data_IF_193422351202
#
_entry.id   IF_193422351202
#
_cell.length_a   1.000
_cell.length_b   1.000
_cell.length_c   1.000
_cell.angle_alpha   90.00
_cell.angle_beta   90.00
_cell.angle_gamma   90.00
#
_symmetry.space_group_name_H-M   'P 1'
#
loop_
_entity.id
_entity.type
_entity.pdbx_description
1 polymer ?
#
# COMPACT_ATOMS: atom_id res chain seq x y z
N UNK A 1 1.76 2.19 12.33
CA UNK A 1 1.53 3.73 12.81
C UNK A 1 0.93 3.80 14.22
N UNK A 2 -0.37 3.11 14.55
CA UNK A 2 -0.61 3.30 15.95
C UNK A 2 0.86 3.11 17.48
N UNK A 3 1.43 2.32 16.71
CA UNK A 3 2.70 2.17 17.77
C UNK A 3 4.09 2.97 17.17
N UNK A 4 4.23 3.61 15.77
CA UNK A 4 5.22 4.19 16.00
C UNK A 4 6.38 2.99 15.58
N UNK A 5 6.19 1.76 15.74
CA UNK A 5 6.70 0.46 15.12
C UNK A 5 6.34 -0.39 14.40
N UNK A 6 7.22 -1.36 13.49
CA UNK A 6 6.54 -1.81 13.17
C UNK A 6 6.37 -3.18 13.63
N UNK A 7 5.43 -3.61 13.27
CA UNK A 7 4.87 -5.10 14.18
C UNK A 7 6.15 -5.85 14.71
N UNK A 8 6.68 -6.67 13.61
CA UNK A 8 8.13 -7.43 13.97
C UNK A 8 9.02 -7.01 13.47
N UNK A 9 10.18 -6.93 14.15
CA UNK A 9 11.51 -6.07 13.68
C UNK A 9 12.94 -6.76 14.13
N UNK A 10 13.94 -7.63 13.85
CA UNK A 10 14.70 -8.31 14.26
C UNK A 10 15.89 -7.63 12.88
N UNK A 11 17.41 -7.79 13.96
CA UNK A 11 18.34 -7.27 12.90
C UNK A 11 18.62 -8.14 11.81
N UNK A 12 18.43 -9.45 12.18
CA UNK A 12 18.89 -10.63 10.76
C UNK A 12 17.37 -10.88 10.37
N UNK A 13 17.72 -10.87 8.77
CA UNK A 13 16.52 -11.52 7.86
C UNK A 13 15.61 -12.52 8.18
N UNK A 14 16.68 -13.21 8.52
CA UNK A 14 16.05 -14.57 9.01
C UNK A 14 14.61 -14.94 9.84
N UNK A 15 15.57 -13.98 10.70
CA UNK A 15 14.46 -14.18 11.87
C UNK A 15 13.55 -13.54 11.99
N UNK A 16 13.36 -12.07 11.53
CA UNK A 16 12.22 -11.23 10.99
C UNK A 16 11.18 -12.03 9.95
N UNK A 17 11.75 -13.11 9.31
CA UNK A 17 10.63 -13.89 8.34
C UNK A 17 10.53 -14.74 9.70
N UNK A 18 11.16 -15.00 9.72
CA UNK A 18 10.34 -16.28 11.18
C UNK A 18 9.06 -15.67 12.05
N UNK A 19 9.64 -14.65 12.56
CA UNK A 19 8.49 -13.92 13.54
C UNK A 19 7.22 -13.76 12.51
N UNK A 20 7.34 -13.22 11.45
CA UNK A 20 6.50 -12.95 10.49
C UNK A 20 5.32 -13.59 10.50
N UNK A 21 6.27 -15.47 10.13
CA UNK A 21 5.55 -16.18 10.29
C UNK A 21 4.82 -17.10 11.44
N UNK A 22 5.64 -17.17 12.44
CA UNK A 22 5.21 -17.68 13.80
C UNK A 22 4.46 -16.91 14.78
N UNK A 23 5.19 -15.96 15.05
CA UNK A 23 4.94 -14.77 16.34
C UNK A 23 3.56 -13.74 15.87
N UNK A 24 2.79 -13.82 17.30
CA UNK A 24 1.77 -13.03 17.15
C UNK A 24 2.17 -11.66 17.28
N UNK A 25 1.51 -10.44 17.03
CA UNK A 25 1.44 -9.65 17.31
C UNK A 25 2.00 -9.26 18.04
N UNK A 26 2.57 -7.82 18.97
CA UNK A 26 2.82 -7.77 20.47
C UNK A 26 1.37 -6.46 20.45
N UNK A 27 0.72 -6.52 21.32
CA UNK A 27 -0.54 -5.58 21.08
C UNK A 27 -0.21 -4.74 22.29
N UNK A 28 -0.48 -3.38 22.77
CA UNK A 28 0.14 -2.52 23.40
C UNK A 28 -1.20 -2.16 24.85
N UNK A 29 -0.55 -1.65 25.81
CA UNK A 29 -1.99 -1.60 26.65
C UNK A 29 -2.60 -0.14 26.70
N UNK A 30 -2.01 0.46 25.88
CA UNK A 30 -2.55 2.04 25.29
C UNK A 30 -3.21 1.73 24.11
N UNK A 31 -3.43 0.63 23.60
CA UNK A 31 -4.45 0.98 22.34
C UNK A 31 -6.00 0.45 22.75
N UNK A 32 -6.73 0.77 22.23
CA UNK A 32 -8.11 0.75 22.65
C UNK A 32 -8.63 -0.93 22.49
N UNK A 33 -9.47 -1.20 22.40
CA UNK A 33 -9.79 -2.47 22.54
C UNK A 33 -10.65 -2.61 21.27
N UNK A 34 -10.54 -2.10 19.96
CA UNK A 34 -11.13 -2.26 18.95
C UNK A 34 -10.09 -1.98 17.77
N UNK A 35 -9.01 -1.51 18.32
CA UNK A 35 -7.41 -1.56 17.46
C UNK A 35 -6.83 -2.71 17.54
N UNK A 36 -7.12 -3.04 19.44
CA UNK A 36 -6.56 -4.74 19.28
C UNK A 36 -7.08 -5.76 18.59
N UNK A 37 -8.39 -5.92 18.75
CA UNK A 37 -9.08 -6.95 17.54
C UNK A 37 -8.88 -6.79 16.13
N UNK A 38 -9.11 -5.27 15.48
CA UNK A 38 -8.43 -4.88 14.70
C UNK A 38 -7.10 -5.54 14.57
N UNK A 39 -6.17 -5.10 14.71
CA UNK A 39 -4.76 -5.72 14.64
C UNK A 39 -4.87 -7.27 14.71
N UNK A 40 -5.18 -8.07 16.03
CA UNK A 40 -5.50 -9.38 16.56
C UNK A 40 -5.65 -10.08 14.51
N UNK A 41 -7.53 -9.50 14.05
CA UNK A 41 -7.72 -9.71 13.12
C UNK A 41 -6.74 -9.87 11.54
N UNK A 42 -6.08 -8.67 11.60
CA UNK A 42 -5.19 -8.61 10.27
C UNK A 42 -4.03 -8.93 10.06
N UNK A 43 -3.95 -9.34 11.48
CA UNK A 43 -2.38 -10.59 11.31
C UNK A 43 -2.54 -12.11 11.95
N UNK A 44 -3.58 -12.72 11.53
CA UNK A 44 -4.00 -14.00 11.49
C UNK A 44 -3.00 -14.39 10.46
N UNK A 45 -2.34 -15.42 10.77
CA UNK A 45 -1.33 -16.27 9.80
C UNK A 45 -2.19 -16.75 8.51
N UNK A 46 -2.86 -17.41 8.25
CA UNK A 46 -3.26 -17.72 7.46
C UNK A 46 -4.88 -16.81 6.75
N UNK A 47 -4.44 -16.70 5.24
CA UNK A 47 -4.81 -15.47 4.91
C UNK A 47 -5.81 -15.99 4.47
N UNK A 48 -6.57 -17.10 4.55
CA UNK A 48 -8.21 -17.22 4.50
C UNK A 48 -8.88 -16.53 5.35
N UNK A 49 -8.42 -16.82 6.37
CA UNK A 49 -8.96 -16.56 8.08
C UNK A 49 -8.68 -15.26 8.38
N UNK A 50 -7.82 -14.51 7.81
CA UNK A 50 -7.39 -13.10 7.63
C UNK A 50 -8.86 -12.37 7.32
N UNK A 51 -8.97 -11.31 8.35
CA UNK A 51 -10.19 -10.05 7.97
C UNK A 51 -9.76 -9.40 6.65
N UNK A 52 -10.79 -9.21 5.85
CA UNK A 52 -9.84 -8.71 4.44
C UNK A 52 -10.15 -9.94 3.57
N UNK A 53 -10.16 -11.07 3.44
CA UNK A 53 -9.92 -12.48 2.91
C UNK A 53 -11.65 -12.17 2.65
N UNK A 54 -11.60 -13.07 1.21
CA UNK A 54 -13.00 -13.28 0.87
C UNK A 54 -13.96 -12.31 -0.25
N UNK A 55 -15.05 -12.80 -0.73
CA UNK A 55 -16.05 -11.46 -1.28
C UNK A 55 -16.27 -10.31 -0.82
N UNK A 56 -16.17 -10.41 0.80
CA UNK A 56 -16.65 -8.99 1.51
C UNK A 56 -15.60 -8.70 1.96
N UNK A 57 -14.25 -8.83 1.94
CA UNK A 57 -13.52 -8.50 2.17
C UNK A 57 -13.42 -6.82 2.59
N UNK A 58 -13.56 -5.82 1.71
CA UNK A 58 -13.86 -4.82 1.79
C UNK A 58 -15.04 -4.14 2.64
N UNK A 59 -15.81 -4.87 2.88
CA UNK A 59 -17.10 -4.51 3.56
C UNK A 59 -16.65 -5.14 5.13
N UNK A 60 -16.24 -6.31 5.67
CA UNK A 60 -15.93 -6.47 6.51
C UNK A 60 -14.57 -6.27 6.96
N UNK A 61 -13.99 -5.29 6.71
CA UNK A 61 -12.95 -4.23 7.29
C UNK A 61 -13.65 -3.01 7.45
N UNK A 62 -14.58 -2.89 6.68
CA UNK A 62 -15.42 -1.37 7.08
C UNK A 62 -15.91 -1.23 7.91
N UNK A 63 -16.67 -2.27 8.05
CA UNK A 63 -18.13 -2.34 9.17
C UNK A 63 -17.30 -2.97 10.69
N UNK A 64 -15.79 -2.79 10.69
CA UNK A 64 -15.21 -3.06 11.90
C UNK A 64 -15.50 -1.61 12.87
N UNK A 65 -15.57 -2.06 14.44
CA UNK A 65 -16.16 -1.48 15.25
C UNK A 65 -14.89 -0.52 15.61
N UNK A 66 -13.50 -0.65 14.89
CA UNK A 66 -12.34 0.40 15.06
C UNK A 66 -12.75 1.54 13.94
N UNK A 67 -13.81 1.20 13.29
CA UNK A 67 -14.04 2.51 12.07
C UNK A 67 -15.28 2.83 12.19
N UNK A 68 -16.16 2.52 13.19
CA UNK A 68 -17.64 2.72 13.81
C UNK A 68 -17.85 4.83 13.26
N UNK A 69 -17.03 5.20 13.60
CA UNK A 69 -16.97 6.63 13.40
C UNK A 69 -16.57 7.30 12.02
N UNK A 70 -16.12 6.16 11.05
CA UNK A 70 -16.24 7.02 9.61
C UNK A 70 -16.97 6.25 9.04
N UNK A 71 -17.32 7.76 8.34
CA UNK A 71 -18.43 7.98 6.95
C UNK A 71 -17.36 7.68 6.15
N UNK A 72 -17.83 6.35 4.71
CA UNK A 72 -16.66 6.17 4.55
C UNK A 72 -17.49 6.79 2.76
N UNK A 73 -18.05 7.25 2.60
CA UNK A 73 -18.75 7.42 1.16
C UNK A 73 -18.35 9.39 1.34
N UNK A 74 -18.60 9.92 2.49
CA UNK A 74 -18.23 10.92 2.64
C UNK A 74 -16.17 11.47 2.83
N UNK A 75 -15.41 10.22 2.93
CA UNK A 75 -14.43 10.55 2.75
C UNK A 75 -13.95 10.46 1.42
N UNK A 76 -14.73 9.16 0.39
CA UNK A 76 -14.35 8.99 -1.08
C UNK A 76 -14.56 10.63 -1.53
N UNK A 77 -15.70 11.05 -1.33
CA UNK A 77 -16.30 12.27 -2.04
C UNK A 77 -15.21 14.03 -1.20
N UNK A 78 -14.49 13.18 -0.79
CA UNK A 78 -13.14 14.54 -0.05
C UNK A 78 -14.06 15.61 0.85
N UNK A 79 -15.17 15.06 1.38
CA UNK A 79 -16.43 16.18 2.46
C UNK A 79 -15.37 16.17 3.97
N UNK A 80 -14.62 15.18 4.03
CA UNK A 80 -14.36 15.31 5.85
C UNK A 80 -12.64 16.07 5.51
N UNK A 81 -12.63 17.23 6.52
CA UNK A 81 -11.05 17.76 6.64
C UNK A 81 -10.57 17.02 7.51
N UNK A 82 -9.35 16.63 6.94
CA UNK A 82 -8.52 16.19 7.60
C UNK A 82 -8.22 16.44 8.85
N UNK A 83 -7.65 15.62 9.58
CA UNK A 83 -7.28 16.37 11.03
C UNK A 83 -5.45 17.20 10.87
N UNK A 84 -4.83 16.71 9.80
CA UNK A 84 -3.79 17.45 9.47
C UNK A 84 -3.98 17.78 8.11
N UNK A 85 -3.43 19.08 7.43
CA UNK A 85 -3.06 19.11 6.61
C UNK A 85 -1.77 20.40 6.58
N UNK A 86 -1.08 19.94 5.79
CA UNK A 86 0.44 20.33 5.21
C UNK A 86 0.15 21.21 4.80
N UNK A 87 0.56 22.63 5.39
CA UNK A 87 0.67 24.16 5.38
C UNK A 87 2.12 24.54 4.43
N UNK A 88 1.46 23.97 2.95
CA UNK A 88 2.34 24.61 1.73
C UNK A 88 2.27 26.27 1.82
N UNK A 89 3.92 26.79 1.35
CA UNK A 89 3.88 28.40 0.70
C UNK A 89 3.98 28.01 -0.97
N UNK A 90 3.74 27.06 -1.67
CA UNK A 90 3.47 27.15 -3.09
C UNK A 90 3.18 25.36 -3.39
N UNK A 91 3.30 25.10 -4.66
CA UNK A 91 2.77 24.09 -5.05
C UNK A 91 3.93 23.21 -5.15
N UNK A 92 5.27 24.01 -5.43
CA UNK A 92 6.45 23.07 -5.11
C UNK A 92 7.28 23.13 -3.69
N UNK A 93 6.57 23.45 -3.10
CA UNK A 93 7.31 23.15 -1.48
C UNK A 93 7.66 22.04 -0.86
N UNK A 94 9.06 21.96 -1.54
CA UNK A 94 9.20 20.60 -0.11
C UNK A 94 9.68 20.19 1.26
N UNK A 95 9.16 21.50 1.85
CA UNK A 95 9.03 21.76 3.78
C UNK A 95 8.92 20.45 3.99
N UNK A 96 8.06 19.32 4.02
CA UNK A 96 7.62 17.87 4.57
C UNK A 96 8.57 17.11 3.95
N UNK A 97 9.54 17.15 2.99
CA UNK A 97 10.10 16.69 2.33
C UNK A 97 11.57 16.57 2.73
N UNK A 98 12.41 15.23 3.10
CA UNK A 98 13.67 15.16 3.99
C UNK A 98 14.49 15.80 3.28
N UNK A 99 15.10 16.41 3.69
CA UNK A 99 16.43 17.25 3.06
C UNK A 99 17.76 16.56 2.42
N UNK A 100 17.46 15.02 2.68
CA UNK A 100 17.98 14.17 1.64
C UNK A 100 18.25 13.91 0.22
N UNK A 101 16.71 13.90 -0.03
CA UNK A 101 16.07 13.87 -1.33
C UNK A 101 16.32 15.64 -2.05
N UNK A 102 15.68 16.59 -1.12
CA UNK A 102 15.50 17.60 -2.11
C UNK A 102 17.04 18.41 -2.04
N UNK A 103 17.95 17.63 -1.65
CA UNK A 103 19.36 18.53 -1.88
C UNK A 103 20.24 17.48 -2.73
N UNK A 104 19.67 16.38 -3.07
CA UNK A 104 20.36 15.44 -4.30
C UNK A 104 20.08 15.97 -5.07
N UNK A 105 21.42 15.88 -6.39
CA UNK A 105 21.19 16.33 -7.53
C UNK A 105 20.36 15.35 -8.31
N UNK A 106 19.66 16.22 -9.16
CA UNK A 106 18.61 15.42 -10.17
C UNK A 106 19.86 15.02 -11.32
N UNK A 107 20.15 13.42 -11.18
CA UNK A 107 20.79 13.12 -12.37
C UNK A 107 20.51 12.28 -12.89
N UNK A 108 20.26 12.99 -14.62
CA UNK A 108 19.19 12.64 -15.38
C UNK A 108 20.13 11.16 -15.72
N UNK A 109 19.16 9.75 -15.27
CA UNK A 109 19.28 8.58 -16.26
C UNK A 109 19.95 8.85 -17.44
N UNK A 110 20.75 9.45 -18.15
CA UNK A 110 21.39 9.28 -19.56
C UNK A 110 21.42 7.23 -19.17
N UNK A 111 21.05 6.83 -19.62
CA UNK A 111 21.09 5.35 -20.70
C UNK A 111 21.66 5.65 -21.56
N UNK A 112 23.00 6.11 -21.65
CA UNK A 112 23.42 5.22 -22.88
C UNK A 112 23.57 3.92 -22.92
N UNK A 113 22.47 3.41 -23.32
CA UNK A 113 22.19 1.72 -22.87
C UNK A 113 21.50 1.99 -24.42
N UNK A 114 22.06 0.50 -25.36
CA UNK A 114 21.14 0.19 -26.78
C UNK A 114 19.97 0.49 -26.08
N UNK A 115 18.91 0.75 -27.35
CA UNK A 115 17.81 1.12 -27.35
C UNK A 115 17.34 -0.24 -27.44
N UNK A 116 16.81 -0.61 -26.34
CA UNK A 116 16.14 -2.38 -26.66
C UNK A 116 15.33 -2.42 -27.96
N UNK A 117 15.89 -3.46 -28.71
CA UNK A 117 14.90 -3.86 -29.75
C UNK A 117 13.73 -4.02 -29.47
N UNK A 118 12.85 -3.86 -29.89
CA UNK A 118 11.37 -4.08 -29.88
C UNK A 118 11.11 -5.60 -29.74
N UNK A 119 11.34 -6.49 -30.16
CA UNK A 119 12.16 -7.92 -30.05
C UNK A 119 12.22 -8.60 -28.67
N UNK A 120 13.67 -7.56 -27.93
CA UNK A 120 14.21 -8.16 -26.46
C UNK A 120 13.43 -7.90 -25.42
N UNK A 121 12.10 -6.86 -25.66
CA UNK A 121 11.99 -6.00 -24.61
C UNK A 121 11.01 -6.74 -23.87
N UNK A 122 11.55 -6.95 -22.79
CA UNK A 122 10.65 -8.12 -21.33
C UNK A 122 9.37 -6.85 -21.39
N UNK A 123 8.88 -6.08 -21.97
CA UNK A 123 7.92 -4.88 -21.03
C UNK A 123 6.71 -4.85 -22.36
N UNK A 124 6.88 -6.05 -23.42
CA UNK A 124 6.39 -5.95 -24.50
C UNK A 124 4.43 -5.84 -23.83
N UNK A 125 3.83 -4.87 -23.94
CA UNK A 125 1.97 -5.31 -23.87
C UNK A 125 1.98 -4.67 -22.25
N UNK A 126 3.24 -4.14 -21.53
CA UNK A 126 3.06 -3.33 -20.04
C UNK A 126 2.74 -2.09 -20.13
N UNK A 127 2.08 -1.54 -21.63
CA UNK A 127 1.93 -0.61 -21.24
C UNK A 127 0.60 0.02 -21.98
N UNK A 128 0.00 1.17 -20.63
CA UNK A 128 -1.14 1.13 -20.66
C UNK A 128 -1.37 2.39 -21.70
N UNK A 129 -2.09 2.36 -22.56
CA UNK A 129 -3.27 3.39 -23.62
C UNK A 129 -4.26 3.54 -23.42
N UNK A 130 -4.26 4.53 -22.76
CA UNK A 130 -5.84 5.23 -22.11
C UNK A 130 -7.00 5.23 -23.62
N UNK A 131 -6.14 4.98 -24.36
CA UNK A 131 -6.82 5.55 -26.06
C UNK A 131 -7.34 4.16 -26.57
N UNK A 132 -6.97 3.17 -26.32
CA UNK A 132 -7.49 1.85 -26.46
C UNK A 132 -8.48 1.28 -25.83
N UNK A 133 -9.56 1.75 -25.47
CA UNK A 133 -11.02 0.74 -25.04
C UNK A 133 -11.19 0.84 -26.57
N UNK A 134 -11.36 -0.32 -26.67
CA UNK A 134 -12.28 -1.03 -28.02
C UNK A 134 -11.78 -2.29 -28.85
N UNK A 135 -10.41 -2.63 -28.60
CA UNK A 135 -10.36 -3.90 -29.48
C UNK A 135 -10.36 -5.29 -28.97
N UNK A 136 -10.80 -6.04 -28.90
CA UNK A 136 -11.62 -7.15 -27.93
C UNK A 136 -10.78 -8.10 -28.81
N UNK A 137 -8.96 -8.64 -27.95
CA UNK A 137 -8.31 -9.54 -28.95
C UNK A 137 -9.23 -10.59 -28.70
N UNK A 138 -9.72 -11.35 -29.73
CA UNK A 138 -10.64 -12.97 -30.27
C UNK A 138 -9.42 -13.52 -30.69
N UNK A 139 -8.29 -14.02 -30.12
CA UNK A 139 -7.27 -15.02 -30.21
C UNK A 139 -7.62 -15.76 -29.12
N UNK A 140 -7.84 -16.81 -29.30
CA UNK A 140 -7.75 -18.03 -28.62
C UNK A 140 -7.09 -19.11 -29.27
N UNK A 141 -6.03 -19.78 -28.49
CA UNK A 141 -5.20 -20.49 -29.69
C UNK A 141 -6.14 -21.74 -30.01
N UNK A 142 -6.63 -21.92 -31.09
CA UNK A 142 -6.98 -23.62 -31.43
C UNK A 142 -5.85 -24.49 -31.14
N UNK A 143 -6.30 -25.47 -30.34
CA UNK A 143 -5.37 -26.82 -30.37
C UNK A 143 -5.88 -27.69 -31.31
#
# INVERSE_FOLDING_TARGET
MLTGLPPFYAKDREKLFQSIKTENVKLYKYLSNEAKDLLTKLFIKDPEKRLGSGPTGLNDIQKHPFFESINWESILEKKIKPPFTPKLRSETDTRYIDPEFTTSMATDSFHQGESLNDNDNPFVGFSYDANKEGEEQNDAPQI
#
